data_IF_507349019015
#
_entry.id   IF_507349019015
#
_cell.length_a   1.000
_cell.length_b   1.000
_cell.length_c   1.000
_cell.angle_alpha   90.00
_cell.angle_beta   90.00
_cell.angle_gamma   90.00
#
_symmetry.space_group_name_H-M   'P 1'
#
loop_
_entity.id
_entity.type
_entity.pdbx_description
1 polymer ?
#
# COMPACT_ATOMS: atom_id res chain seq x y z
N UNK A 1 11.42 -17.43 13.16
CA UNK A 1 10.53 -16.77 11.92
C UNK A 1 10.96 -15.05 12.67
N UNK A 2 13.03 -14.35 12.10
CA UNK A 2 12.53 -13.02 12.39
C UNK A 2 12.06 -12.16 11.35
N UNK A 3 10.85 -11.39 12.05
CA UNK A 3 10.28 -10.26 10.97
C UNK A 3 10.45 -9.65 10.65
N UNK A 4 11.07 -9.24 9.29
CA UNK A 4 11.48 -8.19 8.53
C UNK A 4 10.46 -7.17 8.21
N UNK A 5 9.07 -6.83 8.93
CA UNK A 5 9.02 -5.71 8.75
C UNK A 5 9.33 -4.06 8.41
N UNK A 6 10.10 -3.52 7.70
CA UNK A 6 10.92 -2.83 7.68
C UNK A 6 11.14 -1.60 8.95
N UNK A 7 12.49 -0.94 8.98
CA UNK A 7 12.89 -0.32 10.09
C UNK A 7 11.68 0.99 10.10
N UNK A 8 10.89 0.70 11.48
CA UNK A 8 9.67 1.90 11.54
C UNK A 8 9.08 1.35 13.22
N UNK A 9 8.91 2.94 13.82
CA UNK A 9 8.33 2.98 15.37
C UNK A 9 6.70 2.39 15.03
N UNK A 10 6.41 2.82 14.19
CA UNK A 10 4.03 2.40 14.24
C UNK A 10 3.85 1.36 14.85
N UNK A 11 3.20 1.55 15.78
CA UNK A 11 2.60 0.34 16.44
C UNK A 11 1.70 -0.58 15.40
N UNK A 12 1.26 -0.25 14.13
CA UNK A 12 0.78 -0.85 13.53
C UNK A 12 1.16 -1.34 12.25
N UNK A 13 2.78 -1.14 12.15
CA UNK A 13 3.92 -1.96 11.51
C UNK A 13 3.61 -3.32 11.20
N UNK A 14 3.24 -4.05 10.29
CA UNK A 14 3.08 -5.40 10.38
C UNK A 14 2.08 -6.31 11.08
N UNK A 15 1.55 -5.43 11.94
CA UNK A 15 -0.16 -5.79 12.07
C UNK A 15 -0.57 -6.12 10.79
N UNK A 16 -1.91 -7.37 11.53
CA UNK A 16 -2.61 -7.57 10.42
C UNK A 16 -3.95 -6.64 10.34
N UNK A 17 -3.99 -6.01 9.26
CA UNK A 17 -5.60 -5.39 9.84
C UNK A 17 -6.69 -6.05 9.65
N UNK A 18 -7.71 -5.83 10.62
CA UNK A 18 -9.24 -6.48 10.15
C UNK A 18 -9.21 -6.74 8.81
N UNK A 19 -10.11 -8.21 8.80
CA UNK A 19 -10.81 -7.75 7.42
C UNK A 19 -12.36 -7.66 7.38
N UNK A 20 -12.78 -6.77 8.76
CA UNK A 20 -13.89 -6.42 8.70
C UNK A 20 -13.62 -4.84 8.72
N UNK A 21 -13.11 -4.27 9.11
CA UNK A 21 -12.57 -2.41 8.80
C UNK A 21 -13.24 -2.34 7.62
N UNK A 22 -14.01 -1.35 7.81
CA UNK A 22 -15.17 -0.78 6.50
C UNK A 22 -14.00 0.98 6.75
N UNK A 23 -13.27 1.45 5.43
CA UNK A 23 -13.00 2.48 4.63
C UNK A 23 -14.09 3.17 4.34
N UNK A 24 -14.09 4.77 4.85
CA UNK A 24 -14.56 5.61 3.67
C UNK A 24 -14.27 6.40 2.89
N UNK A 25 -14.22 5.75 1.72
CA UNK A 25 -13.93 6.64 0.42
C UNK A 25 -14.21 7.85 -0.04
N UNK A 26 -13.66 9.06 -0.63
CA UNK A 26 -13.96 10.14 -0.58
C UNK A 26 -15.13 10.05 -1.88
N UNK A 27 -15.37 8.90 -2.94
CA UNK A 27 -16.45 8.51 -3.52
C UNK A 27 -17.55 8.27 -2.70
N UNK A 28 -17.71 7.96 -1.41
CA UNK A 28 -18.66 8.20 -0.38
C UNK A 28 -18.73 7.12 -0.14
N UNK A 29 -18.44 5.61 -1.00
CA UNK A 29 -18.78 4.03 -0.33
C UNK A 29 -17.81 3.76 0.51
N UNK A 30 -18.33 2.98 1.52
CA UNK A 30 -17.58 1.80 2.52
C UNK A 30 -17.36 0.54 1.94
N UNK A 31 -16.55 0.18 1.37
CA UNK A 31 -15.49 -1.14 1.48
C UNK A 31 -15.03 -1.90 2.54
N UNK A 32 -15.03 -3.18 2.90
CA UNK A 32 -14.43 -3.99 3.75
C UNK A 32 -13.28 -3.95 3.18
N UNK A 33 -11.67 -3.97 4.25
CA UNK A 33 -10.67 -4.22 3.74
C UNK A 33 -10.82 -5.61 2.92
N UNK A 34 -11.51 -6.64 3.63
CA UNK A 34 -11.90 -8.02 2.76
C UNK A 34 -11.95 -8.13 1.37
N UNK A 35 -12.86 -7.19 0.84
CA UNK A 35 -13.78 -6.77 -0.39
C UNK A 35 -12.47 -6.30 -1.16
N UNK A 36 -11.55 -5.28 -0.59
CA UNK A 36 -10.69 -4.95 -1.15
C UNK A 36 -9.07 -5.62 -1.78
N UNK A 37 -9.31 -6.35 -0.63
CA UNK A 37 -7.79 -7.38 -0.95
C UNK A 37 -8.46 -8.85 -1.59
N UNK A 38 -9.72 -9.08 -1.77
CA UNK A 38 -9.70 -10.05 -2.67
C UNK A 38 -9.59 -10.29 -3.85
N UNK A 39 -8.98 -9.17 -4.38
CA UNK A 39 -8.19 -9.13 -5.89
C UNK A 39 -6.52 -9.80 -6.05
N UNK A 40 -6.43 -10.44 -4.80
CA UNK A 40 -5.49 -10.26 -4.27
C UNK A 40 -3.76 -9.93 -4.92
N UNK A 41 -4.14 -8.32 -4.67
CA UNK A 41 -3.65 -7.10 -5.16
C UNK A 41 -2.64 -6.64 -3.80
N UNK A 42 -1.65 -6.26 -3.96
CA UNK A 42 -1.52 -4.80 -2.53
C UNK A 42 -2.39 -3.47 -2.61
N UNK A 43 -2.83 -3.17 -1.38
CA UNK A 43 -3.61 -1.97 -0.79
C UNK A 43 -2.73 -0.79 -0.73
N UNK A 44 -2.74 0.05 -1.71
CA UNK A 44 -2.17 1.38 -0.70
C UNK A 44 -3.36 2.44 -0.31
N UNK A 45 -3.50 2.51 1.14
CA UNK A 45 -4.73 3.46 1.69
C UNK A 45 -3.89 4.59 1.91
N UNK A 46 -4.10 6.05 1.28
CA UNK A 46 -3.66 7.66 1.84
C UNK A 46 -4.79 8.00 2.07
N UNK A 47 -4.75 9.58 2.60
CA UNK A 47 -6.00 10.43 2.65
C UNK A 47 -5.16 11.55 1.66
N UNK A 48 -4.34 11.76 1.02
CA UNK A 48 -4.12 13.15 1.07
C UNK A 48 -3.39 12.61 -0.48
N UNK A 49 -3.93 11.46 -1.24
CA UNK A 49 -3.27 11.29 -2.69
C UNK A 49 -1.91 11.76 -3.69
N UNK A 50 -0.97 11.83 -2.56
CA UNK A 50 0.13 11.99 -2.60
C UNK A 50 1.29 11.16 -3.03
N UNK A 51 0.29 10.33 -2.37
CA UNK A 51 1.70 8.80 -2.76
C UNK A 51 0.88 7.65 -3.62
N UNK A 52 1.28 7.67 -4.76
CA UNK A 52 0.63 6.54 -5.67
C UNK A 52 1.96 5.86 -6.28
N UNK A 53 1.69 4.40 -6.27
CA UNK A 53 2.63 3.56 -6.19
C UNK A 53 2.45 3.18 -8.17
N UNK A 54 2.69 4.30 -8.93
CA UNK A 54 2.68 3.98 -10.20
C UNK A 54 3.09 3.11 -11.11
N UNK A 55 3.95 2.70 -10.62
CA UNK A 55 5.01 1.49 -11.42
C UNK A 55 5.02 0.57 -10.82
N UNK A 56 4.00 0.13 -9.56
CA UNK A 56 3.34 -0.91 -9.15
C UNK A 56 1.88 -0.67 -9.47
N UNK A 57 1.54 -0.11 -10.06
CA UNK A 57 -0.26 0.18 -9.73
C UNK A 57 -0.74 -1.09 -11.07
N UNK A 58 -0.11 -2.13 -11.26
CA UNK A 58 -0.66 -3.38 -12.10
C UNK A 58 -0.86 -4.24 -10.76
N UNK A 59 0.35 -4.26 -9.76
CA UNK A 59 -0.08 -4.87 -8.59
C UNK A 59 -0.45 -4.50 -7.37
N UNK A 60 -0.74 -2.82 -7.10
CA UNK A 60 -0.96 -2.31 -6.09
C UNK A 60 -2.27 -1.57 -6.40
N UNK A 61 -3.74 -1.75 -5.82
CA UNK A 61 -4.43 -0.74 -6.10
C UNK A 61 -4.56 0.14 -4.72
N UNK A 62 -4.92 1.59 -5.54
CA UNK A 62 -4.50 2.76 -4.80
C UNK A 62 -6.10 3.08 -4.44
N UNK A 63 -6.44 3.48 -2.75
CA UNK A 63 -7.94 4.13 -2.43
C UNK A 63 -7.61 4.91 -1.97
N UNK A 64 -8.45 6.21 -2.01
CA UNK A 64 -8.31 7.24 -1.23
C UNK A 64 -9.54 7.53 -0.08
N UNK A 65 -8.94 7.23 1.16
CA UNK A 65 -9.78 7.37 2.08
C UNK A 65 -10.38 8.82 2.45
N UNK A 66 -11.39 8.92 2.86
CA UNK A 66 -11.43 10.48 4.10
C UNK A 66 -11.28 10.28 5.23
N UNK A 67 -10.80 9.55 5.88
CA UNK A 67 -10.78 9.02 7.03
C UNK A 67 -9.57 8.32 7.14
N UNK A 68 -7.97 7.94 7.97
CA UNK A 68 -7.19 7.48 8.01
C UNK A 68 -7.24 5.93 8.44
N UNK A 69 -7.01 4.67 7.95
CA UNK A 69 -7.34 3.69 8.65
C UNK A 69 -6.93 3.38 9.97
N UNK A 70 -6.05 4.12 10.61
CA UNK A 70 -5.93 4.56 12.42
C UNK A 70 -5.69 5.33 12.71
N UNK A 71 -5.60 6.12 13.75
CA UNK A 71 -5.35 7.31 14.63
C UNK A 71 -3.80 7.40 13.76
N UNK A 72 -3.73 9.03 13.73
CA UNK A 72 -1.91 8.92 13.56
C UNK A 72 -1.41 8.32 12.18
N UNK A 73 -2.08 7.54 11.36
CA UNK A 73 -1.57 7.08 9.83
C UNK A 73 -2.37 8.13 8.69
N UNK A 74 -1.24 8.58 8.07
CA UNK A 74 -2.01 9.40 6.18
C UNK A 74 -2.25 7.99 5.69
N UNK A 75 -1.28 7.40 5.20
CA UNK A 75 -0.72 6.34 4.11
C UNK A 75 -0.44 4.96 4.62
N UNK A 76 -1.21 4.17 4.59
CA UNK A 76 -0.84 2.34 4.54
C UNK A 76 -0.39 1.55 3.64
N UNK A 77 0.50 1.05 3.47
CA UNK A 77 0.72 -0.09 2.57
C UNK A 77 0.14 -1.55 3.25
N UNK A 78 -0.47 -1.96 2.91
CA UNK A 78 -1.61 -3.73 2.85
C UNK A 78 -1.07 -4.52 1.69
N UNK A 79 -0.39 -5.59 2.66
CA UNK A 79 -0.23 -6.79 1.37
C UNK A 79 -1.89 -7.67 0.66
N UNK A 80 -1.29 -7.69 -0.24
CA UNK A 80 -2.40 -9.42 -0.58
C UNK A 80 -3.16 -10.17 0.75
N UNK A 81 -1.98 -10.19 1.26
CA UNK A 81 -2.26 -11.20 2.75
C UNK A 81 -2.96 -10.45 4.11
N UNK A 82 -3.20 -9.43 4.01
CA UNK A 82 -3.70 -8.44 4.74
C UNK A 82 -2.88 -8.07 6.09
N UNK A 83 -1.27 -8.00 5.71
CA UNK A 83 -0.38 -7.14 6.36
C UNK A 83 0.35 -6.00 6.17
N UNK A 84 0.46 -5.05 6.99
CA UNK A 84 0.83 -3.80 7.02
C UNK A 84 2.10 -3.98 6.67
N UNK A 85 2.63 -3.28 5.76
CA UNK A 85 4.24 -3.41 5.34
C UNK A 85 4.64 -2.31 5.17
N UNK A 86 4.03 -1.20 5.41
CA UNK A 86 4.43 -0.20 5.84
C UNK A 86 3.38 0.91 6.18
N UNK A 87 3.73 1.83 6.77
CA UNK A 87 2.91 3.26 7.08
C UNK A 87 3.67 4.77 6.90
N UNK A 88 3.02 5.49 6.57
CA UNK A 88 3.50 6.88 6.92
C UNK A 88 2.42 7.78 7.82
N UNK A 89 2.79 8.72 8.90
CA UNK A 89 4.01 8.93 9.52
C UNK A 89 4.42 7.18 10.33
N UNK A 90 5.94 6.95 10.29
CA UNK A 90 6.30 6.54 11.13
C UNK A 90 6.67 5.03 10.76
N UNK A 91 7.18 4.92 9.56
CA UNK A 91 8.43 4.11 9.13
C UNK A 91 9.48 4.98 7.93
N UNK A 92 10.54 4.71 8.35
CA UNK A 92 11.91 5.25 7.84
C UNK A 92 12.16 5.88 6.74
N UNK A 93 11.68 4.77 5.98
CA UNK A 93 12.13 4.58 4.52
C UNK A 93 10.97 5.13 3.56
N UNK A 94 11.05 5.55 2.37
CA UNK A 94 10.04 6.14 1.72
C UNK A 94 9.27 4.68 1.04
N UNK A 95 8.02 4.79 0.65
CA UNK A 95 7.17 3.87 -0.11
C UNK A 95 7.48 3.44 -1.35
N UNK A 96 8.48 3.65 -2.11
CA UNK A 96 9.27 3.24 -3.39
C UNK A 96 9.67 2.50 -2.26
N UNK A 97 10.90 2.22 -1.26
CA UNK A 97 11.55 1.15 -0.56
C UNK A 97 10.87 0.39 -0.28
N UNK A 98 9.65 0.30 0.50
CA UNK A 98 8.73 -0.67 0.52
C UNK A 98 8.27 -1.53 -0.04
N UNK A 99 7.73 -0.15 -1.54
CA UNK A 99 6.96 -1.31 -2.54
C UNK A 99 8.00 -2.11 -3.54
N UNK A 100 9.46 -1.86 -3.44
CA UNK A 100 10.81 -2.49 -3.90
C UNK A 100 11.08 -3.51 -3.42
N UNK A 101 10.64 -3.96 -1.81
CA UNK A 101 11.13 -4.97 -0.99
C UNK A 101 9.92 -5.89 -1.04
N UNK A 102 8.80 -5.52 -0.79
CA UNK A 102 7.39 -6.69 -0.82
C UNK A 102 6.77 -7.09 -2.19
N UNK A 103 6.99 -5.61 -2.94
CA UNK A 103 6.34 -6.11 -4.67
C UNK A 103 7.39 -6.52 -5.43
N UNK A 104 8.59 -6.20 -5.05
CA UNK A 104 9.61 -6.66 -6.15
C UNK A 104 10.04 -5.25 -6.96
N UNK A 105 11.06 -5.25 -8.00
CA UNK A 105 11.09 -4.17 -8.78
C UNK A 105 10.20 -3.31 -9.47
N UNK A 106 10.28 -2.23 -9.47
CA UNK A 106 9.12 -1.21 -10.35
C UNK A 106 9.04 -1.84 -11.59
N UNK A 107 7.68 -2.28 -11.93
CA UNK A 107 8.01 -2.05 -13.51
C UNK A 107 8.21 -1.11 -14.35
N UNK A 108 9.74 -0.54 -14.76
CA UNK A 108 10.38 0.07 -15.63
C UNK A 108 9.21 0.17 -16.79
N UNK A 109 8.41 1.52 -17.02
CA UNK A 109 7.59 1.18 -18.51
C UNK A 109 9.08 1.18 -19.31
N UNK A 110 8.67 -0.20 -19.91
CA UNK A 110 9.36 -0.24 -21.24
C UNK A 110 9.34 1.03 -21.83
N UNK A 111 10.37 1.92 -21.78
CA UNK A 111 10.55 2.98 -22.90
C UNK A 111 10.50 1.67 -24.10
N UNK A 112 9.63 1.80 -24.90
CA UNK A 112 9.89 1.20 -26.22
C UNK A 112 10.42 1.98 -27.02
N UNK A 113 12.07 1.50 -27.38
CA UNK A 113 12.98 1.97 -27.53
C UNK A 113 12.74 0.83 -29.10
N UNK A 114 12.23 0.70 -30.12
CA UNK A 114 12.60 0.22 -30.96
C UNK A 114 13.75 1.01 -31.97
N UNK A 115 14.54 -0.46 -32.39
CA UNK A 115 15.27 0.00 -33.44
C UNK A 115 16.69 -0.65 -33.30
N UNK A 116 17.35 -1.81 -33.83
CA UNK A 116 16.88 -2.29 -35.27
C UNK A 116 17.91 -3.55 -35.78
N UNK A 117 17.27 -4.56 -36.76
CA UNK A 117 17.86 -5.34 -37.10
C UNK A 117 19.13 -5.52 -37.15
#
# INVERSE_FOLDING_TARGET
ISNDMGPGDHPLLGKRIPPDLRLTLTDGTRPRIADLLHTARGLLITTDQTDQPHPWADRIDTITATEPPAPGLDTALIRPDGYIAWTRPGTDHDLTHALTHWFGTARAMATAHETGR
#
